data_IF_948547021400
#
_entry.id   IF_948547021400
#
_cell.length_a   1.000
_cell.length_b   1.000
_cell.length_c   1.000
_cell.angle_alpha   90.00
_cell.angle_beta   90.00
_cell.angle_gamma   90.00
#
_symmetry.space_group_name_H-M   'P 1'
#
loop_
_entity.id
_entity.type
_entity.pdbx_description
1 polymer ?
#
# COMPACT_ATOMS: atom_id res chain seq x y z
N UNK A 1 6.58 -2.06 -14.98
CA UNK A 1 5.94 -1.92 -13.50
C UNK A 1 6.55 -0.98 -12.44
N UNK A 2 5.51 -0.34 -11.47
CA UNK A 2 6.05 0.36 -11.24
C UNK A 2 5.52 -0.37 -9.34
N UNK A 3 6.73 -0.26 -8.31
CA UNK A 3 6.49 -0.42 -7.17
C UNK A 3 7.12 0.00 -5.81
N UNK A 4 6.53 -0.22 -4.83
CA UNK A 4 6.34 0.62 -3.00
C UNK A 4 6.68 -0.18 -2.58
N UNK A 5 7.54 -0.88 -1.64
CA UNK A 5 7.73 -0.96 -0.55
C UNK A 5 7.43 -0.43 0.93
N UNK A 6 6.21 0.01 1.74
CA UNK A 6 6.69 0.97 2.69
C UNK A 6 6.04 0.45 4.45
N UNK A 7 6.64 0.93 5.17
CA UNK A 7 6.97 0.58 6.79
C UNK A 7 5.92 1.29 7.26
N UNK A 8 4.71 1.64 7.59
CA UNK A 8 3.95 2.70 8.64
C UNK A 8 3.72 2.09 10.16
N UNK A 9 3.41 3.17 10.53
CA UNK A 9 3.50 2.83 12.28
C UNK A 9 2.66 3.38 12.62
N UNK A 10 1.63 2.66 13.25
CA UNK A 10 -0.07 3.18 13.77
C UNK A 10 0.32 3.59 15.15
N UNK A 11 -0.28 4.64 15.60
CA UNK A 11 -0.22 4.93 16.56
C UNK A 11 -0.58 3.83 18.16
N UNK A 12 -0.30 3.59 18.81
CA UNK A 12 -0.39 2.91 19.80
C UNK A 12 -1.72 1.94 20.02
N UNK A 13 -1.70 0.14 19.69
CA UNK A 13 -2.83 -0.40 20.10
C UNK A 13 -3.96 0.24 18.80
N UNK A 14 -3.57 0.68 17.68
CA UNK A 14 -4.61 1.32 16.44
C UNK A 14 -4.01 0.75 15.25
N UNK A 15 -3.17 -0.34 15.26
CA UNK A 15 -2.71 -1.03 14.01
C UNK A 15 -4.03 -1.98 13.38
N UNK A 16 -4.53 -2.72 14.32
CA UNK A 16 -5.72 -3.30 13.57
C UNK A 16 -6.51 -2.20 12.91
N UNK A 17 -7.10 -1.34 13.20
CA UNK A 17 -8.09 -0.25 12.81
C UNK A 17 -7.57 0.06 12.05
N UNK A 18 -6.44 0.30 11.70
CA UNK A 18 -5.39 0.74 10.49
C UNK A 18 -5.61 -0.28 9.46
N UNK A 19 -4.91 -1.21 9.54
CA UNK A 19 -5.24 -2.74 8.17
C UNK A 19 -6.61 -2.62 8.10
N UNK A 20 -7.80 -2.68 8.77
CA UNK A 20 -9.18 -2.21 8.82
C UNK A 20 -9.43 -0.97 7.40
N UNK A 21 -9.00 -0.16 7.63
CA UNK A 21 -9.21 1.02 6.73
C UNK A 21 -8.30 0.85 5.58
N UNK A 22 -6.94 0.49 5.47
CA UNK A 22 -5.86 -0.24 4.12
C UNK A 22 -6.98 -0.96 3.00
N UNK A 23 -7.77 -1.89 4.07
CA UNK A 23 -7.99 -3.20 3.54
C UNK A 23 -8.93 -3.01 3.14
N UNK A 24 -10.02 -2.00 3.57
CA UNK A 24 -11.46 -1.78 3.16
C UNK A 24 -11.24 -0.94 1.43
N UNK A 25 -9.52 0.11 1.62
CA UNK A 25 -9.44 0.74 0.23
C UNK A 25 -8.84 -0.08 -1.02
N UNK A 26 -8.38 -1.32 -0.63
CA UNK A 26 -7.60 -2.12 -1.71
C UNK A 26 -8.80 -2.83 -2.69
N UNK A 27 -9.39 -2.55 -3.23
CA UNK A 27 -10.61 -3.08 -3.92
C UNK A 27 -10.22 -2.53 -5.67
N UNK A 28 -10.91 -2.05 -6.46
CA UNK A 28 -10.62 -2.31 -7.94
C UNK A 28 -9.70 -0.32 -8.15
N UNK A 29 -8.53 -0.53 -8.22
CA UNK A 29 -7.80 0.80 -8.41
C UNK A 29 -7.31 0.40 -10.01
N UNK A 30 -7.42 1.26 -10.69
CA UNK A 30 -7.12 1.20 -12.06
C UNK A 30 -5.38 1.14 -12.05
N UNK A 31 -5.10 0.30 -12.92
CA UNK A 31 -3.57 -0.11 -12.87
C UNK A 31 -2.51 -0.41 -11.60
N UNK A 32 -3.30 -1.06 -10.60
CA UNK A 32 -2.84 -1.94 -9.32
C UNK A 32 -3.00 -2.95 -9.96
N UNK A 33 -1.92 -3.99 -9.58
CA UNK A 33 -1.53 -5.33 -9.93
C UNK A 33 -1.81 -5.89 -8.52
N UNK A 34 -0.82 -5.48 -7.59
CA UNK A 34 -1.11 -6.16 -6.11
C UNK A 34 -0.78 -4.89 -5.36
N UNK A 35 -1.76 -5.48 -4.31
CA UNK A 35 -1.49 -4.65 -2.91
C UNK A 35 -1.46 -5.49 -1.74
N UNK A 36 -0.89 -5.78 -1.02
CA UNK A 36 -0.01 -6.84 0.23
C UNK A 36 -0.23 -5.78 1.33
N UNK A 37 -0.83 -5.97 2.44
CA UNK A 37 -0.72 -5.11 3.71
C UNK A 37 -0.49 -6.62 4.37
N UNK A 38 0.94 -6.43 5.48
CA UNK A 38 1.14 -7.26 6.34
C UNK A 38 1.47 -6.60 7.57
N UNK A 39 1.46 -7.62 8.53
CA UNK A 39 1.58 -7.13 10.33
C UNK A 39 3.39 -7.16 10.24
N UNK A 40 3.45 -6.63 10.80
CA UNK A 40 5.80 -6.63 10.94
C UNK A 40 5.65 -7.88 12.54
N UNK A 41 6.41 -8.51 12.10
CA UNK A 41 5.84 -9.73 13.57
C UNK A 41 7.18 -9.54 14.80
N UNK A 42 7.44 -8.37 14.32
CA UNK A 42 8.92 -7.72 15.63
C UNK A 42 8.07 -6.45 16.29
N UNK A 43 7.12 -6.06 15.77
CA UNK A 43 6.62 -4.36 16.28
C UNK A 43 4.71 -4.46 15.76
N UNK A 44 4.54 -4.74 17.55
CA UNK A 44 2.96 -4.81 17.93
C UNK A 44 2.32 -3.46 16.25
N UNK A 45 2.72 -2.49 16.25
CA UNK A 45 2.16 -1.24 15.60
C UNK A 45 2.73 -0.74 14.16
N UNK A 46 3.21 -1.83 13.91
CA UNK A 46 4.23 -1.78 12.67
C UNK A 46 3.39 -2.48 11.55
N UNK A 47 3.50 -1.75 10.04
CA UNK A 47 2.52 -2.42 8.80
C UNK A 47 3.36 -2.28 7.91
N UNK A 48 3.51 -3.47 7.05
CA UNK A 48 4.42 -3.56 5.87
C UNK A 48 3.12 -3.32 4.64
N UNK A 49 2.91 -2.40 3.52
CA UNK A 49 2.42 -2.80 2.52
C UNK A 49 3.13 -2.51 1.23
N UNK A 50 3.63 -3.52 0.47
CA UNK A 50 4.01 -3.95 -0.76
C UNK A 50 3.18 -3.82 -1.82
N UNK A 51 3.33 -2.91 -2.79
CA UNK A 51 2.76 -2.51 -3.70
C UNK A 51 3.08 -2.67 -5.20
N UNK A 52 2.59 -3.02 -5.84
CA UNK A 52 2.63 -3.17 -7.86
C UNK A 52 2.03 -2.81 -8.48
N UNK A 53 2.47 -1.84 -9.51
CA UNK A 53 1.38 -1.16 -10.17
C UNK A 53 1.74 -1.41 -11.95
N UNK A 54 0.95 -1.01 -12.83
CA UNK A 54 1.28 -0.60 -13.94
C UNK A 54 2.26 0.32 -14.37
N UNK A 55 2.51 1.53 -13.88
CA UNK A 55 3.29 2.68 -14.05
C UNK A 55 2.72 3.53 -12.68
N UNK A 56 3.89 4.61 -12.77
CA UNK A 56 3.70 5.24 -11.58
C UNK A 56 2.38 6.47 -11.66
N UNK A 57 2.11 6.80 -12.92
CA UNK A 57 1.03 7.09 -13.30
C UNK A 57 -0.19 7.08 -12.51
N UNK A 58 -0.67 5.42 -12.27
CA UNK A 58 -1.53 4.86 -11.93
C UNK A 58 -1.41 5.16 -10.16
N UNK A 59 -0.31 4.62 -9.83
CA UNK A 59 -0.41 4.82 -8.24
C UNK A 59 -0.75 6.33 -8.17
N UNK A 60 -0.29 7.55 -8.34
CA UNK A 60 -0.29 8.35 -8.50
C UNK A 60 -1.78 8.97 -8.77
N UNK A 61 -2.63 8.60 -9.50
CA UNK A 61 -4.03 8.78 -9.90
C UNK A 61 -5.23 8.39 -8.88
N UNK A 62 -4.56 6.60 -8.57
CA UNK A 62 -5.29 6.50 -7.28
C UNK A 62 -5.39 7.09 -5.99
N UNK A 63 -4.33 7.93 -5.85
CA UNK A 63 -4.67 9.02 -4.45
C UNK A 63 -5.48 10.37 -4.52
N UNK A 64 -6.00 10.19 -5.53
CA UNK A 64 -7.34 11.06 -6.60
C UNK A 64 -8.70 10.29 -6.38
N UNK A 65 -8.48 8.88 -6.14
CA UNK A 65 -9.99 8.13 -5.99
C UNK A 65 -10.67 8.76 -4.69
N UNK A 66 -12.06 8.82 -4.72
CA UNK A 66 -12.69 9.15 -3.52
C UNK A 66 -12.46 8.34 -2.34
N UNK A 67 -12.06 6.68 -2.38
CA UNK A 67 -12.31 5.98 -2.07
C UNK A 67 -11.15 6.01 -1.03
N UNK A 68 -9.84 5.95 -1.79
CA UNK A 68 -8.50 6.26 -1.22
C UNK A 68 -8.49 7.28 -0.85
N UNK A 69 -9.11 8.49 -0.56
CA UNK A 69 -9.00 10.12 0.28
C UNK A 69 -9.89 9.99 1.46
N UNK A 70 -10.98 8.29 0.91
CA UNK A 70 -11.84 8.81 2.69
C UNK A 70 -10.89 7.95 3.37
N UNK A 71 -9.99 6.76 3.01
CA UNK A 71 -9.20 6.00 3.68
C UNK A 71 -8.17 6.78 4.56
N UNK A 72 -7.46 7.71 3.63
CA UNK A 72 -6.47 8.50 3.94
C UNK A 72 -6.95 9.64 5.27
N UNK A 73 -8.41 10.18 4.79
CA UNK A 73 -8.65 10.25 5.97
C UNK A 73 -8.87 10.52 7.14
N UNK A 74 -9.66 8.66 7.13
CA UNK A 74 -9.73 8.11 8.18
C UNK A 74 -8.41 7.49 9.29
N UNK A 75 -7.25 7.09 7.98
CA UNK A 75 -6.20 6.62 8.26
C UNK A 75 -5.39 7.76 9.72
N UNK A 76 -5.47 8.90 9.33
CA UNK A 76 -4.45 9.73 9.58
C UNK A 76 -4.29 10.24 11.12
N UNK A 77 -5.70 10.21 11.85
CA UNK A 77 -5.36 10.17 13.20
C UNK A 77 -5.36 8.84 13.38
N UNK A 78 -4.74 7.92 12.97
CA UNK A 78 -4.23 6.88 13.66
C UNK A 78 -2.75 6.48 13.37
N UNK A 79 -1.98 7.12 12.05
CA UNK A 79 -0.88 6.91 11.46
C UNK A 79 0.31 7.50 12.63
N UNK A 80 0.92 7.02 13.15
CA UNK A 80 1.83 7.77 14.32
C UNK A 80 3.70 8.05 13.44
N UNK A 81 3.72 7.22 12.29
CA UNK A 81 4.52 7.82 11.50
C UNK A 81 4.86 7.00 10.15
N UNK A 82 5.75 7.26 9.23
CA UNK A 82 5.98 6.44 8.05
C UNK A 82 7.71 6.63 8.63
N UNK A 83 7.83 5.01 8.32
CA UNK A 83 9.32 4.40 8.69
C UNK A 83 10.33 4.26 7.39
N UNK A 84 9.47 3.93 6.29
CA UNK A 84 10.58 3.26 5.05
C UNK A 84 9.62 3.36 4.21
N UNK A 85 10.08 3.71 3.05
CA UNK A 85 9.27 3.64 1.79
C UNK A 85 10.49 3.53 0.72
N UNK A 86 10.43 2.45 0.01
CA UNK A 86 11.48 2.23 -1.14
C UNK A 86 10.50 2.21 -2.78
N UNK A 87 10.95 2.76 -3.75
CA UNK A 87 10.40 2.34 -5.13
C UNK A 87 11.19 1.28 -5.10
N UNK A 88 10.72 0.47 -6.03
CA UNK A 88 11.26 -0.60 -7.14
C UNK A 88 10.72 -0.78 -8.14
N UNK A 89 11.19 -1.59 -9.11
CA UNK A 89 11.22 -1.86 -10.31
C UNK A 89 10.52 -3.39 -10.24
N UNK A 90 9.54 -3.71 -10.43
CA UNK A 90 8.75 -5.12 -10.82
C UNK A 90 9.19 -5.39 -12.02
N UNK A 91 9.95 -6.64 -11.83
CA UNK A 91 9.63 -7.57 -13.63
C UNK A 91 8.93 -8.37 -14.08
N UNK A 92 8.44 -8.95 -12.57
CA UNK A 92 8.08 -10.23 -12.89
C UNK A 92 7.57 -10.94 -11.84
N UNK A 93 6.83 -11.92 -11.43
CA UNK A 93 7.24 -12.81 -10.37
C UNK A 93 5.67 -13.57 -10.19
N UNK A 94 5.51 -14.56 -9.15
CA UNK A 94 3.99 -15.65 -9.16
C UNK A 94 2.84 -14.29 -9.01
N UNK A 95 1.94 -14.45 -9.41
CA UNK A 95 0.67 -13.54 -9.09
C UNK A 95 0.46 -12.15 -10.01
N UNK A 96 1.77 -11.91 -10.46
CA UNK A 96 1.92 -11.19 -11.49
C UNK A 96 1.47 -11.25 -12.72
N UNK A 97 0.83 -10.31 -13.81
CA UNK A 97 0.69 -10.45 -15.06
C UNK A 97 2.32 -10.77 -15.76
N UNK A 98 2.69 -11.40 -16.68
CA UNK A 98 3.45 -11.17 -17.66
C UNK A 98 4.21 -10.15 -17.99
N UNK A 99 5.38 -9.41 -18.26
CA UNK A 99 5.32 -8.50 -18.58
C UNK A 99 6.86 -8.81 -19.59
N UNK A 100 6.26 -8.35 -20.47
CA UNK A 100 7.49 -8.44 -21.80
C UNK A 100 8.20 -7.17 -21.65
N UNK A 101 9.08 -7.22 -21.27
CA UNK A 101 10.02 -5.99 -21.26
C UNK A 101 10.72 -6.28 -22.27
N UNK A 102 10.22 -5.09 -23.08
CA UNK A 102 10.75 -4.94 -24.23
C UNK A 102 12.08 -3.98 -24.41
#
# INVERSE_FOLDING_TARGET
MYGLIGKMRATRGQRDAMMDVLLASTGAMPGCLSYIIATDPADADAIWVTEVWTDQASHKASLQLPEVQAAIAKARPIIAGFEFQIETRPVGGFGLPAVKTG
#
